data_IF_649484534360
#
_entry.id   IF_649484534360
#
_cell.length_a   1.000
_cell.length_b   1.000
_cell.length_c   1.000
_cell.angle_alpha   90.00
_cell.angle_beta   90.00
_cell.angle_gamma   90.00
#
_symmetry.space_group_name_H-M   'P 1'
#
loop_
_entity.id
_entity.type
_entity.pdbx_description
1 polymer ?
#
# COMPACT_ATOMS: atom_id res chain seq x y z
N UNK A 1 -14.82 19.69 7.24
CA UNK A 1 -13.85 19.58 6.33
C UNK A 1 -14.27 18.76 4.76
N UNK A 2 -14.16 19.16 3.80
CA UNK A 2 -14.72 18.08 2.28
C UNK A 2 -14.20 16.96 2.08
N UNK A 3 -15.02 15.71 2.36
CA UNK A 3 -14.43 14.65 2.12
C UNK A 3 -13.94 14.61 0.06
N UNK A 4 -12.54 14.20 -0.18
CA UNK A 4 -12.31 14.34 -1.36
C UNK A 4 -12.24 13.26 -2.11
N UNK A 5 -13.57 13.17 -2.51
CA UNK A 5 -13.88 11.96 -3.25
C UNK A 5 -12.71 11.54 -4.47
N UNK A 6 -12.21 12.25 -4.87
CA UNK A 6 -11.33 12.47 -6.23
C UNK A 6 -9.87 11.60 -6.24
N UNK A 7 -9.32 11.55 -4.74
CA UNK A 7 -8.50 10.96 -4.43
C UNK A 7 -9.14 9.71 -4.33
N UNK A 8 -9.90 8.77 -4.07
CA UNK A 8 -9.90 7.55 -3.86
C UNK A 8 -10.06 6.75 -4.93
N UNK A 9 -10.73 8.11 -6.15
CA UNK A 9 -11.17 7.64 -7.24
C UNK A 9 -9.42 7.43 -8.41
N UNK A 10 -8.72 7.87 -7.68
CA UNK A 10 -7.37 8.13 -8.59
C UNK A 10 -6.89 6.91 -8.15
N UNK A 11 -6.57 6.60 -6.22
CA UNK A 11 -5.95 5.45 -5.87
C UNK A 11 -6.59 3.81 -6.89
N UNK A 12 -7.71 4.04 -6.90
CA UNK A 12 -8.36 2.75 -7.55
C UNK A 12 -8.15 2.78 -8.77
N UNK A 13 -7.93 3.88 -9.46
CA UNK A 13 -7.29 3.61 -10.97
C UNK A 13 -5.87 3.38 -10.91
N UNK A 14 -5.06 4.19 -10.14
CA UNK A 14 -3.04 3.53 -9.80
C UNK A 14 -3.77 2.32 -9.48
N UNK A 15 -4.29 1.41 -9.12
CA UNK A 15 -4.60 0.01 -8.29
C UNK A 15 -4.77 -0.75 -9.54
N UNK A 16 -5.87 -0.67 -10.10
CA UNK A 16 -6.24 -0.90 -11.45
C UNK A 16 -5.13 -1.18 -12.62
N UNK A 17 -4.25 0.30 -13.16
CA UNK A 17 -3.06 -0.47 -13.94
C UNK A 17 -1.96 -1.09 -13.05
N UNK A 18 -1.90 -1.15 -11.89
CA UNK A 18 -0.44 -2.08 -11.59
C UNK A 18 -1.43 -3.57 -11.57
N UNK A 19 -2.63 -3.71 -11.47
CA UNK A 19 -3.43 -5.58 -11.30
C UNK A 19 -2.89 -5.59 -13.05
N UNK A 20 -3.56 -4.48 -14.06
CA UNK A 20 -3.52 -4.83 -15.71
C UNK A 20 -1.80 -5.24 -15.65
N UNK A 21 -0.83 -4.71 -14.94
CA UNK A 21 0.46 -4.68 -15.28
C UNK A 21 0.76 -6.19 -14.58
N UNK A 22 0.74 -6.55 -13.79
CA UNK A 22 1.21 -8.18 -13.38
C UNK A 22 0.68 -8.79 -14.26
N UNK A 23 -0.80 -9.10 -15.00
CA UNK A 23 -1.41 -9.46 -15.87
C UNK A 23 -0.54 -10.03 -16.91
N UNK A 24 -0.24 -8.79 -17.80
CA UNK A 24 0.66 -8.53 -18.54
C UNK A 24 1.63 -9.13 -18.75
N UNK A 25 2.66 -8.97 -17.96
CA UNK A 25 3.82 -9.72 -17.28
C UNK A 25 3.78 -10.91 -17.15
N UNK A 26 2.93 -11.49 -16.55
CA UNK A 26 2.44 -13.60 -16.56
C UNK A 26 2.16 -13.79 -18.17
N UNK A 27 1.35 -13.01 -18.52
CA UNK A 27 1.45 -12.80 -20.13
C UNK A 27 2.51 -13.27 -21.35
N UNK A 28 3.27 -12.47 -20.80
CA UNK A 28 4.72 -12.02 -21.59
C UNK A 28 5.49 -13.22 -21.14
N UNK A 29 5.69 -13.14 -19.47
CA UNK A 29 6.38 -14.52 -19.23
C UNK A 29 6.56 -16.20 -19.62
N UNK A 30 5.09 -16.59 -20.19
CA UNK A 30 3.89 -17.52 -20.46
C UNK A 30 4.01 -17.44 -22.20
N UNK A 31 4.57 -16.67 -22.49
CA UNK A 31 4.64 -16.40 -24.31
C UNK A 31 3.21 -16.41 -25.06
N UNK A 32 2.40 -15.90 -23.77
CA UNK A 32 1.13 -15.34 -24.49
C UNK A 32 1.25 -14.04 -25.26
N UNK A 33 0.21 -13.55 -26.12
CA UNK A 33 0.06 -12.21 -26.49
C UNK A 33 0.07 -11.09 -25.79
N UNK A 34 0.79 -10.44 -25.59
CA UNK A 34 1.18 -9.19 -24.33
C UNK A 34 0.96 -7.96 -25.01
N UNK A 35 0.63 -6.62 -24.50
CA UNK A 35 0.30 -5.07 -24.86
C UNK A 35 1.75 -4.54 -24.33
N UNK A 36 3.00 -5.54 -23.49
CA UNK A 36 3.86 -4.87 -22.79
C UNK A 36 5.16 -4.82 -24.20
N UNK A 37 4.88 -5.43 -25.07
CA UNK A 37 6.04 -5.86 -26.31
C UNK A 37 5.29 -5.49 -27.81
N UNK A 38 4.01 -4.53 -27.64
CA UNK A 38 3.02 -3.88 -28.73
C UNK A 38 4.07 -2.56 -28.91
N UNK A 39 4.90 -2.64 -30.21
CA UNK A 39 5.54 -1.04 -30.58
C UNK A 39 4.41 0.32 -30.92
N UNK A 40 3.30 -0.21 -31.06
CA UNK A 40 2.42 0.93 -31.26
C UNK A 40 0.90 1.02 -30.12
N UNK A 41 1.53 0.39 -29.09
CA UNK A 41 0.67 1.14 -28.08
C UNK A 41 1.25 1.57 -26.95
N UNK A 42 1.12 2.74 -26.34
CA UNK A 42 1.35 3.64 -25.26
C UNK A 42 0.55 2.42 -23.63
N UNK A 43 1.47 1.77 -23.67
CA UNK A 43 1.31 1.28 -22.20
C UNK A 43 1.96 2.02 -20.75
N UNK A 44 0.91 2.06 -19.79
CA UNK A 44 1.14 2.73 -18.45
C UNK A 44 2.34 1.92 -17.59
N UNK A 45 3.30 2.61 -16.93
CA UNK A 45 4.09 1.75 -16.23
C UNK A 45 2.81 1.32 -15.06
N UNK A 46 3.36 0.51 -14.15
CA UNK A 46 2.76 -0.42 -13.20
C UNK A 46 3.80 0.24 -12.08
N UNK A 47 4.87 0.42 -12.14
CA UNK A 47 6.02 1.11 -11.08
C UNK A 47 5.28 2.55 -10.90
N UNK A 48 5.44 2.89 -12.03
CA UNK A 48 4.57 4.45 -11.66
C UNK A 48 3.56 4.83 -11.12
N UNK A 49 2.43 3.69 -11.35
CA UNK A 49 1.40 3.79 -10.87
C UNK A 49 1.59 3.24 -8.97
N UNK A 50 2.14 2.24 -8.96
CA UNK A 50 2.17 1.98 -7.27
C UNK A 50 2.84 3.10 -6.83
N UNK A 51 3.90 4.25 -7.15
CA UNK A 51 4.40 5.32 -6.89
C UNK A 51 3.26 6.28 -6.28
N UNK A 52 2.66 6.35 -7.59
CA UNK A 52 1.46 7.43 -7.56
C UNK A 52 0.36 6.82 -6.56
N UNK A 53 0.25 5.75 -6.46
CA UNK A 53 -0.92 5.21 -5.02
C UNK A 53 -0.40 5.18 -3.64
N UNK A 54 1.15 5.13 -3.70
CA UNK A 54 1.98 5.43 -2.56
C UNK A 54 1.66 7.67 -1.97
N UNK A 55 1.66 7.89 -3.10
CA UNK A 55 1.97 9.41 -2.57
C UNK A 55 0.86 9.82 -2.58
N UNK A 56 -0.41 9.22 -3.39
CA UNK A 56 -1.90 9.63 -2.81
C UNK A 56 -2.36 9.10 -1.38
N UNK A 57 -1.86 7.86 -1.00
CA UNK A 57 -1.84 7.61 0.28
C UNK A 57 -1.52 7.84 1.58
N UNK A 58 -0.06 8.80 1.00
CA UNK A 58 -0.02 9.47 2.20
C UNK A 58 -0.07 10.89 2.10
N UNK A 59 -0.31 11.68 1.38
CA UNK A 59 -1.13 12.66 1.71
C UNK A 59 -2.52 12.76 2.40
N UNK A 60 -2.98 11.39 2.02
CA UNK A 60 -4.88 11.21 2.29
C UNK A 60 -4.52 11.17 3.82
N UNK A 61 -3.81 10.02 4.26
CA UNK A 61 -3.19 9.67 5.93
C UNK A 61 -3.02 11.60 6.67
N UNK A 62 -1.93 12.21 6.00
CA UNK A 62 -1.65 13.52 6.52
C UNK A 62 -2.63 14.57 6.62
N UNK A 63 -3.49 14.44 5.55
CA UNK A 63 -4.64 15.10 5.88
C UNK A 63 -5.71 14.66 6.66
N UNK A 64 -6.10 13.12 7.12
CA UNK A 64 -6.98 12.91 8.13
C UNK A 64 -6.20 13.40 9.12
N UNK A 65 -4.98 12.94 9.17
CA UNK A 65 -4.74 13.45 10.46
C UNK A 65 -4.36 14.56 11.15
N UNK A 66 -3.91 16.21 10.60
CA UNK A 66 -4.18 16.91 10.83
C UNK A 66 -5.91 17.76 10.63
N UNK A 67 -6.89 16.88 10.00
CA UNK A 67 -8.22 17.23 10.26
C UNK A 67 -8.57 16.51 11.62
N UNK A 68 -7.96 15.67 12.34
CA UNK A 68 -8.38 14.87 13.39
C UNK A 68 -7.36 15.96 14.32
N UNK A 69 -6.49 16.87 14.24
CA UNK A 69 -5.54 16.89 15.18
C UNK A 69 -6.73 18.41 15.52
N UNK A 70 -7.25 19.11 14.27
CA UNK A 70 -7.58 20.22 14.56
C UNK A 70 -9.20 20.34 15.04
N UNK A 71 -9.51 19.27 14.86
CA UNK A 71 -10.84 18.99 15.48
C UNK A 71 -10.79 18.65 16.69
N UNK A 72 -10.40 17.86 17.34
CA UNK A 72 -10.16 17.25 18.43
C UNK A 72 -8.93 17.89 19.55
N UNK A 73 -7.91 18.23 19.08
CA UNK A 73 -7.09 18.70 19.53
C UNK A 73 -5.92 17.63 19.89
N UNK A 74 -6.06 16.72 19.36
CA UNK A 74 -5.40 15.58 19.55
C UNK A 74 -5.72 14.26 18.33
N UNK A 75 -4.58 13.45 18.36
CA UNK A 75 -4.63 12.44 17.39
C UNK A 75 -5.19 10.68 18.15
N UNK A 76 -6.62 10.30 17.79
CA UNK A 76 -6.70 9.10 19.19
C UNK A 76 -6.24 7.99 17.74
N UNK A 77 -4.48 7.36 18.02
CA UNK A 77 -4.21 6.29 18.02
C UNK A 77 -4.86 4.68 18.06
N UNK A 78 -5.26 4.54 18.75
CA UNK A 78 -6.32 3.73 18.71
C UNK A 78 -7.51 3.16 17.75
N UNK A 79 -8.45 4.02 17.73
CA UNK A 79 -9.29 4.32 16.36
C UNK A 79 -8.30 4.64 15.32
N UNK A 80 -6.97 5.21 15.17
CA UNK A 80 -6.68 5.13 13.70
C UNK A 80 -6.59 3.89 12.97
N UNK A 81 -5.42 3.28 13.84
CA UNK A 81 -5.14 1.91 13.46
C UNK A 81 -6.17 0.89 13.36
N UNK A 82 -7.59 0.63 14.43
CA UNK A 82 -8.55 -0.31 14.34
C UNK A 82 -9.21 -0.07 12.93
N UNK A 83 -10.20 1.17 12.90
CA UNK A 83 -9.94 1.06 11.09
C UNK A 83 -9.67 0.68 10.05
N UNK A 84 -7.92 0.69 10.05
CA UNK A 84 -7.01 0.10 9.15
C UNK A 84 -7.44 -1.50 9.32
N UNK A 85 -6.68 -1.76 10.34
CA UNK A 85 -6.65 -3.39 10.74
C UNK A 85 -8.14 -4.00 9.97
N UNK A 86 -9.10 -3.55 10.82
CA UNK A 86 -10.01 -3.56 10.11
C UNK A 86 -10.44 -4.09 8.07
N UNK A 87 -10.25 -3.05 7.58
CA UNK A 87 -10.38 -3.05 6.42
C UNK A 87 -9.21 -3.68 5.76
N UNK A 88 -7.98 -3.84 5.99
CA UNK A 88 -6.85 -4.74 5.53
C UNK A 88 -6.56 -6.02 6.24
N UNK A 89 -6.30 -6.05 7.17
CA UNK A 89 -5.92 -7.40 7.42
C UNK A 89 -7.30 -8.75 7.06
N UNK A 90 -8.37 -8.65 7.32
CA UNK A 90 -9.42 -9.67 6.43
C UNK A 90 -8.81 -9.37 5.43
N UNK A 91 -8.68 -8.80 4.52
CA UNK A 91 -8.21 -9.39 2.94
C UNK A 91 -6.73 -9.45 2.58
N UNK A 92 -6.10 -8.97 3.42
CA UNK A 92 -4.59 -9.41 3.42
C UNK A 92 -4.45 -10.84 3.68
N UNK A 93 -4.67 -11.79 5.09
CA UNK A 93 -4.87 -12.51 5.50
C UNK A 93 -5.32 -13.90 4.62
N UNK A 94 -6.36 -13.14 4.34
CA UNK A 94 -7.08 -14.24 2.69
C UNK A 94 -6.26 -14.25 1.95
N UNK A 95 -5.90 -13.57 1.06
CA UNK A 95 -5.07 -13.78 -0.36
C UNK A 95 -3.85 -14.66 0.35
N UNK A 96 -3.14 -14.29 1.51
CA UNK A 96 -2.29 -15.05 2.07
C UNK A 96 -2.48 -16.50 2.24
N UNK A 97 -3.56 -16.69 3.11
CA UNK A 97 -3.85 -18.12 3.12
C UNK A 97 -4.28 -18.85 1.98
N UNK A 98 -5.00 -18.14 0.95
CA UNK A 98 -5.50 -18.62 -0.43
C UNK A 98 -4.15 -19.25 -1.34
N UNK A 99 -2.95 -17.66 -0.82
CA UNK A 99 -1.63 -18.36 -2.14
C UNK A 99 -1.35 -19.60 -1.58
N UNK A 100 -1.45 -19.90 0.38
CA UNK A 100 -1.07 -21.04 0.42
C UNK A 100 -1.38 -22.57 0.21
N UNK A 101 -2.65 -22.27 0.10
CA UNK A 101 -3.38 -23.43 -0.27
C UNK A 101 -3.64 -24.16 -1.84
N UNK A 102 -4.06 -23.12 -2.38
CA UNK A 102 -4.19 -23.19 -3.82
C UNK A 102 -3.10 -23.34 -4.91
N UNK A 103 -1.83 -22.72 -4.78
CA UNK A 103 -0.62 -22.84 -5.27
C UNK A 103 0.60 -23.78 -4.76
N UNK A 104 0.02 -24.14 -3.21
CA UNK A 104 0.92 -25.19 -2.62
C UNK A 104 2.72 -24.72 -2.55
N UNK A 105 3.28 -23.97 -2.69
CA UNK A 105 4.69 -23.36 -2.85
C UNK A 105 5.47 -24.00 -2.10
N UNK A 106 6.71 -24.21 -2.30
CA UNK A 106 7.96 -24.65 -1.40
C UNK A 106 8.68 -23.34 -0.94
N UNK A 107 7.35 -22.56 0.27
CA UNK A 107 8.04 -21.41 0.69
C UNK A 107 9.00 -22.07 1.95
N UNK A 108 9.91 -21.23 1.86
CA UNK A 108 10.63 -21.26 3.12
C UNK A 108 9.55 -20.84 4.61
N UNK A 109 10.36 -21.25 5.53
CA UNK A 109 9.67 -20.49 6.70
C UNK A 109 9.64 -19.36 7.36
N UNK A 110 10.69 -18.49 6.69
CA UNK A 110 11.07 -17.39 7.32
C UNK A 110 10.23 -16.80 6.04
N UNK A 111 9.84 -17.02 5.12
CA UNK A 111 9.08 -16.25 3.91
C UNK A 111 7.79 -16.24 4.84
N UNK A 112 7.15 -17.60 4.75
CA UNK A 112 5.78 -17.34 5.80
C UNK A 112 6.01 -16.23 6.95
N UNK A 113 6.85 -16.76 7.81
CA UNK A 113 6.98 -16.33 9.15
C UNK A 113 6.98 -14.75 9.08
N UNK A 114 7.91 -14.30 7.57
CA UNK A 114 7.98 -12.44 7.48
C UNK A 114 6.35 -12.04 6.81
N UNK A 115 5.76 -12.94 5.71
CA UNK A 115 4.58 -12.20 5.10
C UNK A 115 3.66 -12.68 6.38
N UNK A 116 3.68 -13.55 7.28
CA UNK A 116 2.64 -13.55 8.70
C UNK A 116 2.39 -12.18 9.39
N UNK A 117 3.77 -11.36 9.55
CA UNK A 117 3.98 -9.98 10.15
C UNK A 117 3.88 -9.13 9.42
N UNK A 118 3.45 -9.04 8.09
CA UNK A 118 3.13 -7.91 7.11
C UNK A 118 5.22 -7.40 7.14
N UNK A 119 5.77 -8.57 6.62
CA UNK A 119 7.16 -8.05 6.30
C UNK A 119 7.68 -8.93 4.89
N UNK A 120 6.48 -8.71 3.96
CA UNK A 120 6.68 -9.76 2.49
C UNK A 120 7.76 -8.54 1.56
N UNK A 121 8.18 -7.39 2.28
CA UNK A 121 9.28 -6.59 1.49
C UNK A 121 10.49 -6.72 2.31
N UNK A 122 10.79 -7.48 3.32
CA UNK A 122 11.78 -8.00 3.91
C UNK A 122 12.62 -9.17 2.91
N UNK A 123 11.51 -10.16 2.96
CA UNK A 123 11.29 -11.48 2.76
C UNK A 123 11.53 -11.82 0.85
N UNK A 124 11.44 -10.61 -0.22
CA UNK A 124 11.47 -10.27 -0.87
C UNK A 124 13.36 -9.43 -0.89
N UNK A 125 13.80 -8.97 -0.27
CA UNK A 125 15.14 -7.95 -0.02
C UNK A 125 16.02 -9.33 0.45
N UNK A 126 15.85 -10.36 1.29
CA UNK A 126 16.52 -12.08 1.32
C UNK A 126 16.83 -12.78 0.21
N UNK A 127 15.89 -12.04 -1.12
CA UNK A 127 15.39 -13.11 -2.16
C UNK A 127 14.82 -14.35 -1.87
N UNK A 128 13.72 -14.42 -1.33
CA UNK A 128 12.66 -15.44 -0.94
C UNK A 128 12.15 -14.94 -2.55
N UNK A 129 11.60 -16.09 -3.22
CA UNK A 129 10.85 -15.97 -4.43
C UNK A 129 9.56 -15.13 -4.31
N UNK A 130 9.34 -15.35 -5.61
CA UNK A 130 7.49 -14.18 -5.65
C UNK A 130 6.86 -14.78 -6.59
N UNK A 131 6.64 -16.42 -6.62
CA UNK A 131 6.06 -16.98 -7.71
C UNK A 131 4.23 -16.62 -7.70
N UNK A 132 3.26 -16.14 -6.88
CA UNK A 132 2.17 -16.31 -6.81
C UNK A 132 1.20 -15.09 -5.93
N UNK A 133 2.01 -14.20 -5.53
CA UNK A 133 1.11 -13.11 -4.82
C UNK A 133 2.06 -11.83 -4.92
N UNK A 134 2.89 -11.69 -5.43
CA UNK A 134 3.56 -9.79 -5.91
C UNK A 134 2.54 -8.87 -4.76
N UNK A 135 1.58 -8.92 -4.98
CA UNK A 135 0.66 -7.65 -4.36
C UNK A 135 0.83 -7.80 -3.00
N UNK A 136 1.16 -8.64 -2.47
CA UNK A 136 0.74 -8.55 -0.90
C UNK A 136 1.89 -7.72 -0.37
N UNK A 137 3.36 -7.20 -1.30
CA UNK A 137 4.61 -6.62 -1.03
C UNK A 137 4.05 -5.02 -0.56
N UNK A 138 3.35 -4.61 -2.03
CA UNK A 138 2.92 -3.02 -1.58
C UNK A 138 1.73 -2.75 -0.38
N UNK A 139 0.97 -3.66 -0.51
CA UNK A 139 0.20 -4.07 0.89
C UNK A 139 1.56 -4.22 2.32
N UNK A 140 2.32 -4.66 2.41
CA UNK A 140 3.27 -4.68 3.12
C UNK A 140 3.42 -3.76 3.74
N UNK A 141 4.54 -2.95 2.72
CA UNK A 141 4.64 -1.46 2.61
C UNK A 141 4.25 -0.56 2.79
N UNK A 142 2.60 -0.58 2.71
CA UNK A 142 1.69 0.12 2.91
C UNK A 142 1.18 -0.08 4.77
N UNK A 143 1.10 -0.91 5.05
CA UNK A 143 0.46 -1.08 6.21
C UNK A 143 1.76 -0.69 7.36
N UNK A 144 3.13 -0.77 7.49
CA UNK A 144 4.90 -0.26 7.57
C UNK A 144 4.26 1.25 7.69
N UNK A 145 4.11 1.86 6.86
CA UNK A 145 3.59 3.31 6.37
C UNK A 145 2.81 3.79 7.87
N UNK A 146 2.04 2.92 7.64
CA UNK A 146 0.48 3.33 8.21
C UNK A 146 0.55 3.36 9.81
N UNK A 147 1.63 2.49 10.40
CA UNK A 147 2.18 2.29 11.79
C UNK A 147 3.73 3.45 12.00
N UNK A 148 3.86 3.98 10.68
CA UNK A 148 5.33 4.62 11.26
C UNK A 148 5.03 6.34 11.51
N UNK A 149 4.18 6.39 10.52
CA UNK A 149 4.01 7.76 9.90
C UNK A 149 2.76 8.40 11.03
N UNK A 150 1.83 8.25 11.67
CA UNK A 150 1.13 8.48 12.69
C UNK A 150 2.20 8.85 13.63
N UNK A 151 2.75 8.17 14.32
CA UNK A 151 3.77 8.08 15.37
C UNK A 151 4.48 9.60 15.07
N UNK A 152 5.32 9.29 13.75
CA UNK A 152 6.01 10.36 13.35
C UNK A 152 5.51 11.54 13.65
N UNK A 153 4.17 11.72 13.15
CA UNK A 153 3.23 13.08 13.22
C UNK A 153 3.40 13.60 13.99
N UNK A 154 2.77 12.60 15.36
CA UNK A 154 2.85 13.44 16.87
C UNK A 154 4.33 13.59 16.92
N UNK A 155 5.02 13.22 16.91
CA UNK A 155 6.66 13.82 17.30
C UNK A 155 6.80 14.74 16.44
N UNK A 156 6.64 14.69 15.52
CA UNK A 156 7.11 16.38 14.63
C UNK A 156 6.14 17.63 15.04
N UNK A 157 4.66 17.48 15.57
CA UNK A 157 3.69 18.09 16.07
C UNK A 157 4.11 18.71 17.26
N UNK A 158 4.75 17.73 18.56
CA UNK A 158 5.00 18.19 19.52
C UNK A 158 6.41 19.07 19.70
N UNK A 159 7.10 18.80 18.68
CA UNK A 159 8.72 19.47 18.84
C UNK A 159 8.63 20.53 17.95
N UNK A 160 7.84 21.04 16.84
CA UNK A 160 7.54 22.18 16.07
C UNK A 160 7.05 22.94 16.95
N UNK A 161 7.65 24.47 17.17
CA UNK A 161 7.22 25.21 17.69
C UNK A 161 6.16 25.88 16.49
N UNK A 162 4.85 26.40 16.82
CA UNK A 162 3.78 26.40 15.83
C UNK A 162 3.97 27.26 14.61
N UNK A 163 4.83 26.90 13.62
CA UNK A 163 5.52 27.31 12.34
C UNK A 163 4.40 26.02 11.24
N UNK A 164 3.07 26.68 11.15
CA UNK A 164 2.70 26.11 9.58
C UNK A 164 1.02 25.82 9.77
N UNK A 165 0.76 25.81 10.94
CA UNK A 165 -0.67 25.38 10.83
C UNK A 165 -2.01 26.65 10.57
N UNK A 166 -1.14 27.74 9.86
CA UNK A 166 -1.60 28.86 9.40
C UNK A 166 -1.89 28.87 7.94
N UNK A 167 -1.50 27.91 6.98
CA UNK A 167 -1.29 28.11 5.87
C UNK A 167 -2.71 27.42 5.18
N UNK A 168 -3.27 26.52 5.68
CA UNK A 168 -5.05 26.30 5.40
C UNK A 168 -5.88 27.31 6.04
N UNK A 169 -5.69 27.95 6.19
CA UNK A 169 -6.95 29.41 6.96
C UNK A 169 -6.96 30.49 5.76
#
# INVERSE_FOLDING_TARGET
MKYLKGLDTLRALAATIVVIDHVEIIKKDNGIHNFIDNPTLIYPDGHLSVILFFVISGFLITYLLLAEQEKSGGINLKNFYMRRILRIWPLYYLVLFLSYIIFNPDYSLMRILLSMFIFPNVAYALKETWDISPQIWSIGVEEQFYIIWPLLFIFISMTSPKIGLQVIN
#
